data_IF_518853275497
#
_entry.id   IF_518853275497
#
_cell.length_a   1.000
_cell.length_b   1.000
_cell.length_c   1.000
_cell.angle_alpha   90.00
_cell.angle_beta   90.00
_cell.angle_gamma   90.00
#
_symmetry.space_group_name_H-M   'P 1'
#
loop_
_entity.id
_entity.type
_entity.pdbx_description
1 polymer ?
#
# COMPACT_ATOMS: atom_id res chain seq x y z
N UNK A 1 9.80 64.20 39.20
CA UNK A 1 9.79 62.80 37.77
C UNK A 1 9.09 62.62 37.90
N UNK A 2 7.88 61.91 36.95
CA UNK A 2 6.95 60.76 36.93
C UNK A 2 7.57 59.86 35.84
N UNK A 3 7.87 59.04 35.62
CA UNK A 3 8.29 58.03 34.76
C UNK A 3 6.91 57.10 34.58
N UNK A 4 6.65 57.59 33.39
CA UNK A 4 5.26 57.09 32.20
C UNK A 4 5.67 55.32 31.98
N UNK A 5 5.77 54.41 32.10
CA UNK A 5 5.81 53.10 31.68
C UNK A 5 4.85 52.54 30.72
N UNK A 6 5.42 53.05 29.34
CA UNK A 6 4.44 52.34 28.23
C UNK A 6 4.91 51.02 28.30
N UNK A 7 3.59 50.09 28.47
CA UNK A 7 3.60 48.81 27.93
C UNK A 7 2.71 48.57 26.46
N UNK A 8 3.69 48.14 26.38
CA UNK A 8 3.48 47.43 24.55
C UNK A 8 3.05 46.16 24.63
N UNK A 9 1.85 46.46 24.91
CA UNK A 9 0.61 44.58 24.28
C UNK A 9 1.19 44.45 23.11
N UNK A 10 1.96 43.03 22.86
CA UNK A 10 2.50 42.38 21.81
C UNK A 10 1.09 41.83 21.29
N UNK A 11 0.01 41.83 20.83
CA UNK A 11 -1.23 40.96 19.92
C UNK A 11 -0.69 39.66 19.35
N UNK A 12 -0.40 38.85 19.81
CA UNK A 12 -0.24 37.19 19.16
C UNK A 12 -0.51 37.48 17.47
N UNK A 13 -0.84 37.63 16.66
CA UNK A 13 -1.69 37.06 15.81
C UNK A 13 -1.81 35.62 15.00
N UNK A 14 -2.40 35.08 15.54
CA UNK A 14 -2.64 33.46 15.50
C UNK A 14 -3.52 33.48 14.20
N UNK A 15 -2.33 33.17 13.35
CA UNK A 15 -2.71 32.87 11.67
C UNK A 15 -3.78 31.26 11.68
N UNK A 16 -5.04 31.68 11.21
CA UNK A 16 -5.69 30.36 11.26
C UNK A 16 -5.57 29.07 9.92
N UNK A 17 -4.45 28.59 10.34
CA UNK A 17 -4.33 27.70 8.65
C UNK A 17 -5.19 27.26 8.33
N UNK A 18 -5.80 27.05 6.91
CA UNK A 18 -6.29 27.37 5.76
C UNK A 18 -5.98 26.01 5.40
N UNK A 19 -7.11 25.53 5.33
CA UNK A 19 -7.11 23.87 4.02
C UNK A 19 -7.55 23.40 3.05
N UNK A 20 -7.02 22.81 2.13
CA UNK A 20 -8.26 22.25 1.02
C UNK A 20 -8.39 20.50 1.11
N UNK A 21 -9.38 20.68 0.38
CA UNK A 21 -9.79 18.70 -0.02
C UNK A 21 -9.13 18.42 -0.95
N UNK A 22 -8.02 18.02 -1.38
CA UNK A 22 -7.23 17.10 -2.36
C UNK A 22 -7.87 16.09 -3.02
N UNK A 23 -8.30 15.92 -4.03
CA UNK A 23 -8.51 14.79 -4.95
C UNK A 23 -7.81 14.85 -6.29
N UNK A 24 -6.90 13.50 -6.19
CA UNK A 24 -6.18 13.00 -7.26
C UNK A 24 -7.12 12.05 -7.86
N UNK A 25 -6.77 12.02 -9.05
CA UNK A 25 -7.57 10.55 -9.62
C UNK A 25 -6.17 10.33 -10.86
N UNK A 26 -6.68 8.56 -10.64
CA UNK A 26 -4.72 8.49 -11.45
C UNK A 26 -5.42 7.15 -13.02
N UNK A 27 -5.35 7.40 -13.38
CA UNK A 27 -5.98 7.02 -14.93
C UNK A 27 -4.35 6.11 -15.44
N UNK A 28 -4.69 5.16 -16.17
CA UNK A 28 -3.86 4.14 -17.15
C UNK A 28 -3.21 5.15 -18.26
N UNK A 29 -2.77 4.51 -19.17
CA UNK A 29 -1.88 5.09 -20.32
C UNK A 29 -3.36 5.37 -21.34
N UNK A 30 -4.32 4.75 -21.59
CA UNK A 30 -5.61 4.67 -22.13
C UNK A 30 -7.15 5.21 -21.55
N UNK A 31 -6.66 6.07 -20.51
CA UNK A 31 -7.69 6.76 -19.60
C UNK A 31 -8.16 6.47 -18.73
N UNK A 32 -8.63 4.79 -18.75
CA UNK A 32 -9.20 4.26 -17.65
C UNK A 32 -8.89 4.65 -16.37
N UNK A 33 -9.66 4.68 -15.27
CA UNK A 33 -9.65 4.77 -13.64
C UNK A 33 -8.75 3.67 -13.61
N UNK A 34 -7.41 3.78 -12.65
CA UNK A 34 -6.49 2.73 -11.86
C UNK A 34 -6.94 2.87 -10.26
N UNK A 35 -7.43 1.52 -9.97
CA UNK A 35 -7.52 1.21 -8.46
C UNK A 35 -6.58 0.78 -8.00
N UNK A 36 -6.61 0.89 -6.53
CA UNK A 36 -5.19 0.38 -5.71
C UNK A 36 -3.65 1.35 -6.06
N UNK A 37 -4.00 2.54 -6.77
CA UNK A 37 -2.42 3.15 -6.69
C UNK A 37 -2.62 3.35 -5.67
N UNK A 38 -1.11 3.82 -5.44
CA UNK A 38 -0.86 4.23 -3.82
C UNK A 38 -0.57 6.31 -4.48
N UNK A 39 -0.88 6.48 -3.84
CA UNK A 39 -1.14 8.43 -3.85
C UNK A 39 -0.57 9.27 -2.69
N UNK A 40 0.84 9.17 -2.60
CA UNK A 40 1.59 10.08 -1.79
C UNK A 40 1.37 11.47 -1.62
N UNK A 41 0.84 12.74 -0.77
CA UNK A 41 1.02 14.11 -0.52
C UNK A 41 2.40 14.63 0.13
N UNK A 42 3.00 15.50 -0.64
CA UNK A 42 4.03 15.90 0.64
C UNK A 42 3.44 17.14 0.25
N UNK A 43 2.71 18.17 1.73
CA UNK A 43 2.33 19.35 1.76
C UNK A 43 4.08 20.16 2.32
N UNK A 44 3.95 21.01 1.76
CA UNK A 44 5.07 21.99 2.26
C UNK A 44 4.66 22.78 3.57
N UNK A 45 3.98 22.64 4.09
CA UNK A 45 3.28 22.88 5.42
C UNK A 45 3.43 21.90 6.97
N UNK A 46 3.98 21.75 7.16
CA UNK A 46 3.80 20.40 8.57
C UNK A 46 2.39 21.37 9.38
N UNK A 47 2.01 22.26 9.42
CA UNK A 47 0.47 22.49 10.05
C UNK A 47 -0.25 21.82 9.19
N UNK A 48 -1.03 21.47 9.91
CA UNK A 48 -2.27 20.49 10.29
C UNK A 48 -1.47 19.10 10.84
N UNK A 49 -2.62 17.96 11.13
CA UNK A 49 -2.75 16.61 11.66
C UNK A 49 -3.00 15.88 10.52
N UNK A 50 -2.54 14.76 9.64
CA UNK A 50 -3.11 14.44 8.11
C UNK A 50 -3.95 13.04 9.28
N UNK A 51 -5.44 12.51 8.80
CA UNK A 51 -5.89 11.76 9.39
C UNK A 51 -5.34 10.69 9.29
N UNK A 52 -5.15 9.90 10.38
CA UNK A 52 -4.62 8.62 10.74
C UNK A 52 -5.01 7.85 9.97
N UNK A 53 -5.11 7.39 8.46
CA UNK A 53 -5.81 6.46 7.55
C UNK A 53 -4.88 5.48 7.42
N UNK A 54 -3.93 5.16 8.08
CA UNK A 54 -2.91 4.58 8.20
C UNK A 54 -2.71 3.24 9.24
N UNK A 55 -3.32 2.35 9.23
CA UNK A 55 -3.39 1.13 10.14
C UNK A 55 -2.04 0.44 10.89
N UNK A 56 -1.62 1.10 11.87
CA UNK A 56 -0.71 0.42 12.29
C UNK A 56 -0.23 -1.30 12.36
N UNK A 57 -1.08 -2.34 12.29
CA UNK A 57 -1.03 -3.74 12.62
C UNK A 57 -2.04 -4.43 11.16
N UNK A 58 -1.97 -4.18 10.02
CA UNK A 58 -2.84 -4.57 9.20
C UNK A 58 -2.24 -5.81 8.61
N UNK A 59 -3.75 -6.60 8.26
CA UNK A 59 -3.58 -8.24 8.29
C UNK A 59 -3.38 -8.41 6.44
N UNK A 60 -2.68 -9.12 5.85
CA UNK A 60 -2.27 -9.66 4.66
C UNK A 60 -3.06 -11.38 4.47
N UNK A 61 -3.92 -11.53 4.38
CA UNK A 61 -4.46 -13.07 4.13
C UNK A 61 -3.88 -13.59 2.61
N UNK A 62 -3.91 -15.11 3.05
CA UNK A 62 -3.45 -15.45 1.73
C UNK A 62 -4.49 -16.49 1.48
N UNK A 63 -5.56 -15.99 0.55
CA UNK A 63 -6.58 -16.45 0.17
C UNK A 63 -6.79 -16.79 -1.63
N UNK A 64 -7.16 -18.14 -1.84
CA UNK A 64 -7.56 -18.41 -3.38
C UNK A 64 -6.02 -18.34 -4.13
N UNK A 65 -5.13 -18.22 -3.22
CA UNK A 65 -3.23 -18.43 -3.67
C UNK A 65 -3.34 -17.01 -4.28
N UNK A 66 -3.84 -15.89 -3.17
CA UNK A 66 -3.66 -14.73 -3.93
C UNK A 66 -3.25 -13.75 -2.23
N UNK A 67 -2.34 -12.68 -2.33
CA UNK A 67 -2.48 -11.62 -1.35
C UNK A 67 -3.50 -11.22 -1.29
N UNK A 68 -4.06 -10.88 -0.44
CA UNK A 68 -5.39 -9.70 0.37
C UNK A 68 -5.39 -9.13 0.96
N UNK A 69 -5.34 -7.68 1.29
CA UNK A 69 -5.26 -6.27 0.13
C UNK A 69 -3.84 -6.92 -0.87
N UNK A 70 -4.25 -6.67 -2.30
CA UNK A 70 -2.78 -7.01 -3.06
C UNK A 70 -2.29 -5.91 -3.20
N UNK A 71 -2.17 -4.88 -2.45
CA UNK A 71 -1.52 -3.53 -2.32
C UNK A 71 -1.76 -3.13 -1.07
N UNK A 72 -0.51 -3.14 0.27
CA UNK A 72 -0.98 -2.66 1.82
C UNK A 72 0.05 -1.52 1.47
N UNK A 73 -0.78 -0.23 2.58
CA UNK A 73 -0.14 0.92 2.33
C UNK A 73 0.22 0.79 4.37
N UNK A 74 1.32 0.79 4.79
CA UNK A 74 1.80 0.84 6.06
C UNK A 74 2.72 1.93 6.22
N UNK A 75 2.92 3.04 7.70
CA UNK A 75 3.88 3.68 8.10
C UNK A 75 4.95 2.97 8.98
N UNK A 76 6.19 3.36 8.55
CA UNK A 76 7.61 2.96 9.16
C UNK A 76 6.99 2.34 10.76
N UNK A 77 7.89 1.54 11.27
CA UNK A 77 7.94 0.80 12.18
C UNK A 77 6.06 0.06 12.84
N UNK A 78 5.11 -0.04 11.22
CA UNK A 78 4.14 -0.75 11.41
C UNK A 78 4.29 -2.81 11.76
N UNK A 79 3.67 -3.45 12.01
CA UNK A 79 3.80 -4.65 12.01
C UNK A 79 2.78 -5.12 10.90
N UNK A 80 3.10 -5.90 10.20
CA UNK A 80 2.10 -6.38 9.50
C UNK A 80 2.18 -7.83 9.66
N UNK A 81 0.94 -8.75 9.63
CA UNK A 81 0.01 -9.91 10.03
C UNK A 81 -0.11 -10.50 8.79
N UNK A 82 0.86 -11.60 8.57
CA UNK A 82 0.61 -12.33 7.23
C UNK A 82 -0.51 -13.84 7.92
N UNK A 83 -1.50 -14.21 7.34
CA UNK A 83 -2.20 -15.03 7.65
C UNK A 83 -2.82 -16.08 6.61
N UNK A 84 -2.50 -17.53 6.74
CA UNK A 84 -2.80 -18.40 5.30
C UNK A 84 -4.51 -19.15 6.00
N UNK A 85 -5.34 -18.31 4.98
CA UNK A 85 -6.74 -18.59 4.88
C UNK A 85 -6.75 -19.81 3.51
N UNK A 86 -5.62 -20.49 3.04
CA UNK A 86 -5.77 -21.37 1.91
C UNK A 86 -5.77 -22.82 2.99
N UNK A 87 -6.05 -24.35 2.29
CA UNK A 87 -5.75 -25.30 3.32
C UNK A 87 -4.12 -25.86 3.05
N UNK A 88 -3.78 -25.25 1.94
CA UNK A 88 -2.04 -25.89 1.47
C UNK A 88 -1.35 -24.61 1.85
N UNK A 89 -0.03 -24.56 1.89
CA UNK A 89 1.23 -24.47 2.82
C UNK A 89 1.63 -22.96 2.22
N UNK A 90 2.31 -21.85 2.46
CA UNK A 90 2.61 -20.74 1.65
C UNK A 90 3.59 -20.31 2.25
N UNK A 91 4.98 -20.06 1.04
CA UNK A 91 6.56 -19.56 1.29
C UNK A 91 6.30 -18.52 1.02
N UNK A 92 5.72 -16.92 2.11
CA UNK A 92 6.25 -15.76 1.49
C UNK A 92 7.33 -15.19 1.59
N UNK A 93 7.49 -14.45 0.66
CA UNK A 93 8.76 -13.91 0.84
C UNK A 93 8.66 -12.48 0.66
N UNK A 94 9.24 -11.60 1.19
CA UNK A 94 9.83 -10.10 1.32
C UNK A 94 10.47 -9.66 0.56
N UNK A 95 10.72 -9.30 -0.61
CA UNK A 95 11.70 -8.30 -1.09
C UNK A 95 11.75 -6.92 -1.43
N UNK A 96 12.25 -6.19 -0.28
CA UNK A 96 12.34 -4.71 -0.37
C UNK A 96 13.01 -4.34 -2.09
N UNK A 97 12.43 -3.99 -2.99
CA UNK A 97 12.48 -3.30 -4.45
C UNK A 97 13.09 -2.21 -3.57
N UNK A 98 14.77 -2.21 -4.04
CA UNK A 98 15.41 -0.89 -3.37
C UNK A 98 14.60 0.40 -3.80
N UNK A 99 13.94 0.88 -2.41
CA UNK A 99 13.75 2.30 -2.90
C UNK A 99 14.29 3.16 -3.68
N UNK A 100 13.96 3.69 -4.51
CA UNK A 100 14.73 4.69 -5.14
C UNK A 100 14.56 6.30 -3.98
N UNK A 101 15.58 5.75 -3.13
CA UNK A 101 15.69 7.02 -2.97
C UNK A 101 15.14 8.17 -3.86
N UNK A 102 14.74 9.00 -3.73
CA UNK A 102 13.84 10.16 -4.31
C UNK A 102 15.73 10.90 -3.92
N UNK A 103 16.47 10.89 -4.65
CA UNK A 103 17.25 12.02 -4.55
C UNK A 103 16.76 13.18 -4.95
N UNK A 104 16.89 14.00 -3.84
CA UNK A 104 16.43 15.40 -4.26
C UNK A 104 17.49 16.16 -5.37
N UNK A 105 17.11 16.45 -6.54
CA UNK A 105 17.55 16.86 -7.60
C UNK A 105 18.15 18.42 -7.31
N UNK A 106 19.20 18.13 -6.22
CA UNK A 106 20.35 19.25 -5.96
C UNK A 106 21.56 18.44 -5.54
N UNK A 107 22.82 18.59 -5.74
CA UNK A 107 23.91 17.75 -5.18
C UNK A 107 23.91 18.42 -3.66
N UNK A 108 23.34 17.82 -3.25
CA UNK A 108 23.85 17.43 -1.79
C UNK A 108 24.69 15.96 -1.30
N UNK A 109 25.69 15.50 -0.72
CA UNK A 109 26.44 14.86 -0.27
C UNK A 109 25.74 14.10 0.43
N UNK A 110 25.70 12.54 0.22
CA UNK A 110 24.55 11.68 1.46
C UNK A 110 25.02 12.18 2.37
N UNK A 111 24.62 12.28 3.22
CA UNK A 111 25.29 12.31 5.04
C UNK A 111 24.93 10.82 5.31
N UNK A 112 26.42 10.15 5.84
CA UNK A 112 26.11 8.77 5.95
C UNK A 112 25.29 8.25 7.37
N UNK A 113 24.62 8.40 7.23
CA UNK A 113 23.44 7.69 8.33
C UNK A 113 22.48 7.12 7.85
N UNK A 114 22.83 5.65 6.76
CA UNK A 114 21.87 4.83 6.33
C UNK A 114 20.85 3.96 7.06
N UNK A 115 19.54 4.72 6.84
CA UNK A 115 18.48 3.79 7.58
C UNK A 115 18.83 2.25 7.01
N UNK A 116 18.89 1.54 8.00
CA UNK A 116 19.06 -0.13 7.74
C UNK A 116 17.38 -0.35 6.40
N UNK A 117 18.40 -0.44 5.78
CA UNK A 117 17.31 -1.26 4.32
C UNK A 117 16.15 -2.16 5.42
N UNK A 118 14.79 -2.09 5.02
CA UNK A 118 14.15 -3.37 5.50
C UNK A 118 14.86 -4.50 4.88
N UNK A 119 15.22 -5.82 5.68
CA UNK A 119 15.43 -7.04 5.53
C UNK A 119 14.85 -7.40 4.36
N UNK A 120 15.28 -8.86 3.43
CA UNK A 120 14.35 -9.60 3.15
C UNK A 120 14.01 -10.58 4.02
N UNK A 121 12.35 -11.28 3.90
CA UNK A 121 11.82 -12.22 4.70
C UNK A 121 11.63 -13.47 3.99
N UNK A 122 11.51 -14.51 4.77
CA UNK A 122 10.25 -15.21 4.26
C UNK A 122 9.86 -15.95 5.50
N UNK A 123 8.57 -16.29 5.13
CA UNK A 123 7.24 -17.12 6.37
C UNK A 123 7.04 -18.04 5.47
N UNK A 124 7.24 -19.44 6.35
CA UNK A 124 6.24 -20.22 6.22
C UNK A 124 5.03 -20.91 6.96
N UNK A 125 3.99 -20.41 6.33
CA UNK A 125 2.84 -20.74 6.47
C UNK A 125 1.89 -21.90 6.25
N UNK A 126 1.68 -23.03 7.02
CA UNK A 126 1.07 -24.27 7.35
C UNK A 126 -0.44 -24.03 6.52
N UNK A 127 -1.41 -25.14 5.93
CA UNK A 127 -2.39 -24.63 5.24
C UNK A 127 -3.77 -24.52 6.25
N UNK A 128 -4.50 -23.63 6.38
CA UNK A 128 -5.68 -23.96 7.52
C UNK A 128 -6.32 -25.57 7.60
N UNK A 129 -6.49 -25.67 8.58
CA UNK A 129 -6.93 -26.97 9.47
C UNK A 129 -8.13 -26.82 9.10
N UNK A 130 -9.31 -28.15 8.97
CA UNK A 130 -10.89 -27.62 9.17
C UNK A 130 -10.96 -27.19 10.57
N UNK A 131 -11.60 -25.95 11.09
CA UNK A 131 -11.91 -25.99 12.76
C UNK A 131 -11.26 -25.41 13.33
N UNK A 132 -9.80 -25.24 12.60
CA UNK A 132 -9.04 -24.39 13.23
C UNK A 132 -8.60 -23.15 13.27
N UNK A 133 -8.31 -22.05 13.61
CA UNK A 133 -7.66 -21.12 13.20
C UNK A 133 -6.67 -21.25 12.38
N UNK A 134 -6.32 -19.72 11.69
CA UNK A 134 -5.37 -19.71 10.36
C UNK A 134 -4.05 -19.43 11.04
N UNK A 135 -2.81 -20.08 10.18
CA UNK A 135 -1.91 -19.91 11.12
C UNK A 135 -1.41 -19.17 10.27
N UNK A 136 -0.85 -17.80 10.99
CA UNK A 136 -0.10 -16.41 11.26
C UNK A 136 1.62 -16.13 11.37
N UNK A 137 1.66 -15.14 10.66
CA UNK A 137 3.04 -14.47 11.19
C UNK A 137 3.04 -13.30 11.04
N UNK A 138 4.07 -12.75 11.71
CA UNK A 138 4.44 -11.20 11.95
C UNK A 138 5.47 -10.98 11.62
N UNK A 139 5.23 -9.24 10.60
CA UNK A 139 6.65 -8.94 9.99
C UNK A 139 6.27 -7.62 10.44
N UNK A 140 7.86 -6.97 11.33
CA UNK A 140 7.78 -5.17 11.27
C UNK A 140 8.40 -4.86 10.41
N UNK A 141 8.18 -3.48 9.87
CA UNK A 141 8.80 -2.76 8.46
C UNK A 141 9.13 -1.50 9.06
N UNK A 142 10.65 -1.17 9.47
CA UNK A 142 10.49 -0.13 10.49
C UNK A 142 11.57 1.02 8.96
N UNK A 143 11.76 0.41 7.29
CA UNK A 143 12.00 1.59 6.63
C UNK A 143 11.02 2.06 5.49
N UNK A 144 11.08 3.15 5.26
CA UNK A 144 10.20 3.72 4.13
C UNK A 144 10.72 2.77 2.94
N UNK A 145 9.73 2.34 1.91
CA UNK A 145 9.66 1.71 0.79
C UNK A 145 9.27 0.69 0.07
N UNK A 146 9.79 0.00 -0.97
CA UNK A 146 8.54 -0.85 -1.46
C UNK A 146 8.92 -2.56 -1.14
N UNK A 147 7.95 -3.07 -0.38
CA UNK A 147 8.08 -4.39 -0.88
C UNK A 147 7.68 -5.42 -1.37
N UNK A 148 8.25 -5.99 -2.48
CA UNK A 148 7.52 -7.09 -3.35
C UNK A 148 7.24 -8.22 -2.52
N UNK A 149 6.33 -8.45 -2.66
CA UNK A 149 5.87 -9.98 -2.02
C UNK A 149 4.98 -10.88 -3.40
N UNK A 150 5.88 -12.24 -2.40
CA UNK A 150 5.66 -13.60 -3.69
C UNK A 150 5.73 -14.66 -2.58
N UNK A 151 5.25 -15.87 -3.73
CA UNK A 151 5.26 -17.12 -2.95
C UNK A 151 5.89 -17.84 -3.27
N UNK A 152 6.56 -18.75 -3.12
CA UNK A 152 7.65 -19.49 -3.53
C UNK A 152 7.32 -20.90 -4.27
N UNK A 153 6.01 -21.33 -3.55
CA UNK A 153 5.33 -22.62 -4.10
C UNK A 153 3.97 -21.91 -4.77
N UNK A 154 3.89 -20.70 -4.96
CA UNK A 154 2.67 -20.29 -6.11
C UNK A 154 3.31 -19.35 -6.61
N UNK A 155 3.78 -19.56 -8.10
CA UNK A 155 4.63 -18.28 -8.66
C UNK A 155 3.63 -17.25 -9.49
N UNK A 156 2.62 -16.95 -9.42
CA UNK A 156 1.71 -16.41 -9.85
C UNK A 156 1.46 -15.34 -8.35
N UNK A 157 1.13 -15.41 -7.38
CA UNK A 157 1.00 -15.13 -6.11
C UNK A 157 1.93 -13.75 -6.40
N UNK A 158 1.49 -13.01 -6.35
CA UNK A 158 2.21 -11.17 -6.16
C UNK A 158 1.40 -10.09 -5.56
N UNK A 159 2.41 -9.51 -4.78
CA UNK A 159 1.97 -8.29 -3.85
C UNK A 159 2.70 -7.36 -3.53
N UNK A 160 2.26 -6.29 -2.63
CA UNK A 160 2.94 -5.24 -2.73
C UNK A 160 2.77 -4.48 -1.17
N UNK A 161 3.64 -4.27 -0.08
CA UNK A 161 3.80 -3.79 0.61
C UNK A 161 4.39 -2.17 0.91
N UNK A 162 3.68 -0.78 0.73
CA UNK A 162 4.02 0.58 0.53
C UNK A 162 4.35 0.31 1.84
N UNK A 163 5.85 1.24 2.20
CA UNK A 163 6.09 1.44 3.58
C UNK A 163 6.19 3.40 3.28
N UNK A 164 5.41 4.31 3.35
CA UNK A 164 4.97 5.45 3.36
C UNK A 164 5.76 6.06 3.72
N UNK A 165 7.05 6.88 3.59
CA UNK A 165 7.25 8.49 4.09
C UNK A 165 6.38 9.61 4.26
N UNK A 166 5.24 9.25 4.27
CA UNK A 166 4.32 10.65 4.55
C UNK A 166 3.15 10.19 4.70
N UNK A 167 2.50 10.85 5.69
CA UNK A 167 0.72 10.39 6.27
C UNK A 167 -0.19 10.44 5.59
N UNK A 168 -0.09 11.30 4.60
CA UNK A 168 -0.81 12.08 3.42
C UNK A 168 -0.68 11.00 2.33
N UNK A 169 -0.87 9.83 2.90
CA UNK A 169 -1.07 8.74 1.81
C UNK A 169 -2.47 7.99 1.85
N UNK A 170 -2.71 7.39 0.32
CA UNK A 170 -4.10 6.57 0.49
C UNK A 170 -3.85 5.87 -0.51
N UNK A 171 -4.79 4.98 -1.15
CA UNK A 171 -4.84 4.01 -2.39
C UNK A 171 -6.29 4.79 -3.29
N UNK A 172 -6.22 4.71 -4.38
CA UNK A 172 -6.93 4.74 -5.13
C UNK A 172 -8.49 3.81 -5.04
N UNK A 173 -9.77 4.77 -4.71
CA UNK A 173 -10.88 3.71 -5.16
C UNK A 173 -10.98 2.96 -5.85
N UNK A 174 -12.12 2.34 -6.35
CA UNK A 174 -12.65 1.85 -8.21
C UNK A 174 -12.69 2.36 -9.04
N UNK A 175 -12.58 4.22 -8.68
CA UNK A 175 -12.97 5.17 -9.95
C UNK A 175 -11.53 5.87 -10.24
N UNK A 176 -10.69 5.32 -9.35
CA UNK A 176 -9.35 5.96 -9.49
C UNK A 176 -8.87 6.95 -8.91
N UNK A 177 -9.85 7.28 -7.69
CA UNK A 177 -9.96 8.37 -6.78
C UNK A 177 -9.19 8.61 -5.49
N UNK A 178 -8.13 9.12 -5.27
CA UNK A 178 -8.05 9.24 -3.73
C UNK A 178 -8.11 10.77 -2.98
N UNK A 179 -8.62 10.82 -1.74
CA UNK A 179 -9.39 11.60 -1.31
C UNK A 179 -8.92 12.10 -0.24
N UNK A 180 -8.29 13.05 -0.28
CA UNK A 180 -7.33 13.77 1.02
C UNK A 180 -8.37 14.84 1.85
N UNK A 181 -9.19 14.57 2.72
CA UNK A 181 -9.14 16.25 3.57
C UNK A 181 -9.01 16.59 3.95
N UNK A 182 -8.36 18.00 4.57
CA UNK A 182 -8.28 19.04 4.89
C UNK A 182 -6.47 19.06 4.85
N UNK A 183 -6.16 19.10 3.78
CA UNK A 183 -4.63 19.36 3.80
C UNK A 183 -4.07 20.63 3.76
N UNK A 184 -3.36 21.16 4.62
CA UNK A 184 -2.91 22.46 4.54
C UNK A 184 -2.88 23.02 3.23
N UNK A 185 -3.13 24.25 2.75
CA UNK A 185 -3.18 25.00 1.84
C UNK A 185 -1.57 25.37 1.58
N UNK A 186 -1.36 25.76 0.41
CA UNK A 186 0.04 26.08 0.12
C UNK A 186 0.64 25.15 -1.27
N UNK A 187 2.08 24.87 -1.49
CA UNK A 187 2.49 24.41 -2.16
C UNK A 187 2.72 22.84 -1.54
N UNK A 188 2.80 21.64 -2.49
CA UNK A 188 2.58 20.35 -2.18
C UNK A 188 3.62 19.88 -3.45
N UNK A 189 3.38 18.68 -3.51
CA UNK A 189 3.58 17.56 -4.31
C UNK A 189 3.09 16.27 -4.05
N UNK A 190 2.68 15.58 -5.29
CA UNK A 190 2.15 14.32 -5.28
C UNK A 190 3.07 13.67 -5.99
N UNK A 191 2.95 12.58 -5.84
CA UNK A 191 3.60 10.81 -5.67
C UNK A 191 2.65 10.16 -6.06
N UNK A 192 3.01 9.83 -7.37
CA UNK A 192 1.70 8.03 -7.71
C UNK A 192 2.74 7.10 -7.63
N UNK A 193 2.06 5.80 -7.19
CA UNK A 193 2.91 4.63 -7.31
C UNK A 193 1.99 3.29 -7.48
N UNK A 194 2.51 2.48 -8.56
CA UNK A 194 1.41 1.69 -9.06
C UNK A 194 2.43 0.05 -8.97
N UNK A 195 2.60 -1.15 -8.43
CA UNK A 195 3.29 -2.39 -8.29
C UNK A 195 3.71 -2.56 -9.98
N UNK A 196 2.82 -2.55 -11.04
CA UNK A 196 3.24 -2.47 -12.79
C UNK A 196 4.02 -1.21 -13.55
N UNK A 197 3.75 -0.19 -12.80
CA UNK A 197 4.66 0.99 -13.22
C UNK A 197 6.18 0.30 -12.90
N UNK A 198 6.67 0.05 -14.20
CA UNK A 198 8.35 -0.06 -13.79
C UNK A 198 9.47 0.94 -13.81
N UNK A 199 8.72 1.92 -13.77
CA UNK A 199 9.63 3.38 -13.75
C UNK A 199 8.75 4.45 -12.85
N UNK A 200 9.42 5.03 -12.18
CA UNK A 200 8.57 5.99 -11.15
C UNK A 200 8.25 6.63 -11.59
N UNK A 201 7.25 7.08 -11.60
CA UNK A 201 6.70 9.18 -12.26
C UNK A 201 7.47 9.54 -11.28
N UNK A 202 7.48 11.18 -11.91
CA UNK A 202 8.78 12.28 -11.25
C UNK A 202 7.13 12.83 -10.14
N UNK A 203 7.97 13.22 -9.05
CA UNK A 203 6.27 13.79 -8.30
C UNK A 203 6.34 15.38 -9.08
N UNK A 204 4.71 15.37 -8.89
CA UNK A 204 4.26 16.31 -9.44
C UNK A 204 4.06 17.50 -8.94
N UNK A 205 3.89 19.02 -9.04
CA UNK A 205 4.07 20.21 -8.30
C UNK A 205 2.17 20.09 -8.07
N UNK A 206 1.35 20.72 -7.02
CA UNK A 206 0.40 21.16 -6.77
C UNK A 206 0.21 22.03 -5.79
N UNK A 207 -0.15 22.98 -6.18
CA UNK A 207 -0.60 24.07 -4.98
C UNK A 207 -2.19 23.82 -4.38
N UNK A 208 -1.90 23.64 -2.96
CA UNK A 208 -3.12 23.52 -2.44
C UNK A 208 -3.89 24.66 -2.22
N UNK A 209 -5.41 25.13 -1.83
CA UNK A 209 -6.02 26.36 -1.96
C UNK A 209 -6.88 25.88 -0.99
N UNK A 210 -7.61 26.81 -0.50
CA UNK A 210 -8.87 26.70 0.77
C UNK A 210 -10.48 26.43 -0.48
N UNK A 211 -10.99 25.19 -0.15
CA UNK A 211 -11.66 24.41 -0.82
C UNK A 211 -11.51 23.52 -1.52
N UNK A 212 -11.94 22.80 -2.93
CA UNK A 212 -12.05 21.27 -3.33
C UNK A 212 -10.68 21.92 -4.20
N UNK A 213 -9.64 20.77 -4.38
CA UNK A 213 -8.47 20.81 -5.80
C UNK A 213 -8.75 19.04 -6.33
N UNK A 214 -8.68 19.87 -7.24
CA UNK A 214 -8.76 18.40 -8.29
C UNK A 214 -7.60 18.34 -9.46
N UNK A 215 -7.02 17.43 -9.24
CA UNK A 215 -5.61 16.81 -10.12
C UNK A 215 -5.60 15.18 -10.85
N UNK A 216 -5.04 15.72 -11.78
CA UNK A 216 -5.14 13.90 -12.41
C UNK A 216 -3.71 13.50 -12.94
N UNK A 217 -3.32 12.52 -12.81
CA UNK A 217 -1.82 11.46 -12.94
C UNK A 217 -2.23 10.22 -13.92
N UNK A 218 -2.19 10.62 -14.93
CA UNK A 218 -1.60 9.36 -15.85
C UNK A 218 -0.41 8.58 -15.67
N UNK A 219 -0.83 7.16 -15.91
CA UNK A 219 0.63 6.32 -15.56
C UNK A 219 1.13 5.95 -17.01
N UNK A 220 2.07 5.49 -17.35
CA UNK A 220 2.75 4.87 -18.86
C UNK A 220 2.48 3.81 -18.82
N UNK A 221 1.67 3.15 -18.19
CA UNK A 221 1.09 1.00 -18.10
C UNK A 221 -0.78 1.40 -18.30
N UNK A 222 -0.75 0.19 -18.64
CA UNK A 222 -1.91 -0.33 -18.39
C UNK A 222 -2.01 -1.89 -17.70
N UNK A 223 -2.66 -0.92 -16.10
CA UNK A 223 -2.55 -2.04 -15.06
C UNK A 223 -3.41 -3.24 -15.81
N UNK A 224 -2.91 -4.75 -15.53
CA UNK A 224 -3.35 -5.84 -15.49
C UNK A 224 -4.83 -5.89 -14.55
N UNK A 225 -6.21 -6.21 -15.07
CA UNK A 225 -7.03 -6.31 -14.20
C UNK A 225 -7.08 -7.95 -13.66
N UNK A 226 -6.78 -7.80 -12.36
CA UNK A 226 -6.74 -9.36 -11.69
C UNK A 226 -8.26 -9.91 -11.89
N UNK A 227 -8.25 -10.79 -12.59
CA UNK A 227 -9.61 -11.33 -12.60
C UNK A 227 -10.09 -12.13 -11.22
N UNK A 228 -11.27 -12.34 -10.60
CA UNK A 228 -11.22 -12.94 -9.84
C UNK A 228 -12.17 -14.34 -10.30
N UNK A 229 -11.46 -15.56 -9.60
CA UNK A 229 -10.99 -16.81 -10.18
C UNK A 229 -12.73 -17.28 -10.39
N UNK A 230 -13.34 -17.42 -11.44
CA UNK A 230 -14.41 -17.99 -11.88
C UNK A 230 -14.94 -18.43 -10.33
N UNK A 231 -16.00 -18.16 -10.18
CA UNK A 231 -16.59 -19.33 -9.01
C UNK A 231 -17.25 -20.71 -8.75
N UNK A 232 -16.38 -21.02 -8.08
CA UNK A 232 -16.83 -22.76 -8.11
C UNK A 232 -18.17 -23.03 -8.39
N UNK A 233 -17.82 -24.17 -9.67
CA UNK A 233 -19.27 -24.16 -10.40
C UNK A 233 -20.16 -25.16 -9.09
N UNK A 234 -21.39 -24.08 -8.88
CA UNK A 234 -21.97 -24.75 -7.65
C UNK A 234 -22.43 -26.35 -7.87
N UNK A 235 -21.85 -26.90 -7.23
CA UNK A 235 -21.77 -28.69 -6.67
C UNK A 235 -22.89 -29.06 -7.45
N UNK A 236 -22.13 -29.89 -8.49
CA UNK A 236 -23.08 -31.02 -8.65
C UNK A 236 -23.39 -31.98 -8.07
N UNK A 237 -24.04 -32.91 -7.85
CA UNK A 237 -24.31 -33.96 -7.29
C UNK A 237 -22.85 -34.89 -7.48
N UNK A 238 -22.04 -35.15 -6.36
CA UNK A 238 -20.65 -36.38 -6.68
C UNK A 238 -21.43 -37.37 -7.07
N UNK A 239 -20.90 -37.86 -8.20
CA UNK A 239 -21.49 -39.03 -8.89
C UNK A 239 -20.30 -40.11 -8.60
N UNK A 240 -21.14 -41.19 -7.85
CA UNK A 240 -20.62 -41.80 -7.20
C UNK A 240 -19.42 -42.87 -8.00
N UNK A 241 -17.97 -42.41 -8.05
CA UNK A 241 -17.39 -43.82 -8.35
C UNK A 241 -16.99 -45.00 -7.40
N UNK A 242 -17.95 -45.56 -8.83
CA UNK A 242 -18.19 -47.27 -8.29
C UNK A 242 -16.55 -48.21 -8.08
N UNK A 243 -16.20 -48.07 -7.10
CA UNK A 243 -14.76 -49.05 -7.08
C UNK A 243 -15.25 -50.44 -7.56
N UNK A 244 -14.52 -50.24 -8.80
CA UNK A 244 -14.14 -51.94 -9.34
C UNK A 244 -13.74 -52.60 -8.37
N UNK A 245 -14.20 -53.98 -8.15
CA UNK A 245 -13.65 -55.05 -7.34
C UNK A 245 -12.02 -55.60 -8.08
N UNK A 246 -11.27 -55.97 -7.50
CA UNK A 246 -9.84 -57.08 -8.01
C UNK A 246 -10.40 -58.46 -8.73
N UNK A 247 -10.34 -58.29 -9.27
CA UNK A 247 -10.46 -59.53 -10.34
C UNK A 247 -9.80 -60.65 -10.18
N UNK A 248 -10.34 -61.69 -9.45
CA UNK A 248 -9.10 -63.07 -8.89
C UNK A 248 -8.42 -63.45 -10.49
N UNK A 249 -7.38 -64.45 -9.48
CA UNK A 249 -6.57 -64.55 -10.56
C UNK A 249 -6.33 -65.28 -11.29
N UNK A 250 -5.42 -65.93 -12.39
CA UNK A 250 -5.19 -66.98 -13.01
C UNK A 250 -4.05 -67.94 -13.17
N UNK A 251 -4.04 -69.19 -12.05
CA UNK A 251 -2.99 -70.15 -12.11
C UNK A 251 -3.05 -70.47 -13.45
N UNK A 252 -1.57 -69.97 -14.35
CA UNK A 252 -0.87 -71.46 -15.10
C UNK A 252 0.43 -71.06 -15.54
#
# INVERSE_FOLDING_TARGET
MKNAMFLIAATAYVASATSGNVQIQVLDRDGKPVPDAVVVLYPGSAAGSPPSLLQASPTIDQEKMRFVPAVTVVAPGSTVRFTNQDRWDHHVRGNPSGGAASTPAGGGQAAAGGAAATPNFELRLAGKADGKPANHADVKLDTAGVVLLGCHLHGSMRGHIFVTDSAWTLKTDSDGIARFPAVPDGAAQVRVWHGEQLVDLPRKALTVVPGPVLDTVQLSVVPRVRRAPPAAPAGGPMGSYSQAAPGAGHVH
#
